data_IF_594466312179
#
_entry.id   IF_594466312179
#
_cell.length_a   1.000
_cell.length_b   1.000
_cell.length_c   1.000
_cell.angle_alpha   90.00
_cell.angle_beta   90.00
_cell.angle_gamma   90.00
#
_symmetry.space_group_name_H-M   'P 1'
#
loop_
_entity.id
_entity.type
_entity.pdbx_description
1 polymer ?
#
# COMPACT_ATOMS: atom_id res chain seq x y z
N UNK A 1 5.70 0.88 -14.45
CA UNK A 1 4.43 -0.32 -14.39
C UNK A 1 3.08 0.41 -15.06
N UNK A 2 2.23 0.15 -15.20
CA UNK A 2 0.93 0.40 -15.98
C UNK A 2 -0.73 0.11 -15.33
N UNK A 3 -1.53 0.78 -15.39
CA UNK A 3 -2.81 -0.18 -15.74
C UNK A 3 -2.65 -0.39 -17.16
N UNK A 4 -3.55 -1.78 -17.20
CA UNK A 4 -3.56 -2.86 -18.03
C UNK A 4 -5.11 -1.25 -19.00
N UNK A 5 -4.94 -1.48 -20.47
CA UNK A 5 -5.52 -0.49 -21.49
C UNK A 5 -7.39 -0.45 -20.82
N UNK A 6 -7.97 -2.01 -20.27
CA UNK A 6 -9.32 -1.58 -19.57
C UNK A 6 -9.68 -0.57 -18.47
N UNK A 7 -8.43 -0.29 -17.95
CA UNK A 7 -8.50 0.03 -16.72
C UNK A 7 -8.03 1.74 -16.58
N UNK A 8 -7.47 1.97 -17.98
CA UNK A 8 -6.33 3.53 -18.05
C UNK A 8 -7.48 4.83 -17.81
N UNK A 9 -9.13 4.38 -18.47
CA UNK A 9 -10.12 5.71 -18.21
C UNK A 9 -10.00 5.97 -16.74
N UNK A 10 -9.88 5.13 -15.47
CA UNK A 10 -10.01 5.60 -14.33
C UNK A 10 -8.85 6.01 -13.97
N UNK A 11 -7.59 5.97 -14.87
CA UNK A 11 -6.62 6.87 -14.20
C UNK A 11 -6.70 8.43 -13.39
N UNK A 12 -7.49 9.38 -14.48
CA UNK A 12 -7.16 10.99 -14.24
C UNK A 12 -8.49 10.95 -12.46
N UNK A 13 -9.49 9.92 -12.44
CA UNK A 13 -10.07 10.02 -11.13
C UNK A 13 -9.29 9.37 -10.00
N UNK A 14 -8.57 8.51 -10.36
CA UNK A 14 -7.66 8.02 -9.24
C UNK A 14 -6.84 8.85 -8.93
N UNK A 15 -6.14 9.69 -9.57
CA UNK A 15 -5.43 10.68 -9.64
C UNK A 15 -6.04 12.00 -8.91
N UNK A 16 -7.69 12.41 -8.95
CA UNK A 16 -8.35 13.12 -8.07
C UNK A 16 -8.22 13.07 -6.76
N UNK A 17 -8.44 11.96 -6.64
CA UNK A 17 -8.60 11.28 -5.49
C UNK A 17 -7.15 10.97 -4.61
N UNK A 18 -6.27 11.13 -5.15
CA UNK A 18 -4.97 10.93 -4.60
C UNK A 18 -4.48 12.34 -3.96
N UNK A 19 -4.51 13.31 -5.14
CA UNK A 19 -4.71 14.81 -5.48
C UNK A 19 -5.60 15.74 -3.82
N UNK A 20 -6.56 15.06 -3.69
CA UNK A 20 -7.24 15.28 -2.64
C UNK A 20 -6.73 14.79 -1.02
N UNK A 21 -5.98 13.62 -0.99
CA UNK A 21 -5.54 13.53 -0.21
C UNK A 21 -4.14 14.10 0.33
N UNK A 22 -3.67 15.03 -0.50
CA UNK A 22 -2.47 15.53 -0.61
C UNK A 22 -2.07 16.53 1.27
N UNK A 23 -1.18 16.35 1.86
CA UNK A 23 -1.35 17.54 2.88
C UNK A 23 -1.55 16.31 4.18
N UNK A 24 -1.95 14.64 3.97
CA UNK A 24 -1.86 13.97 4.97
C UNK A 24 -0.92 13.88 5.69
N UNK A 25 -0.94 13.29 6.81
CA UNK A 25 0.60 12.72 7.23
C UNK A 25 0.88 11.42 6.68
N UNK A 26 2.18 11.14 6.74
CA UNK A 26 2.98 9.57 6.10
C UNK A 26 2.27 8.83 7.98
N UNK A 27 2.22 7.13 6.96
CA UNK A 27 1.69 6.45 7.89
C UNK A 27 2.53 5.67 8.79
N UNK A 28 3.11 5.96 9.76
CA UNK A 28 4.81 5.30 10.26
C UNK A 28 4.12 3.98 11.02
N UNK A 29 2.89 4.05 11.32
CA UNK A 29 2.32 2.81 12.15
C UNK A 29 2.08 1.56 10.95
N UNK A 30 1.51 1.99 9.65
CA UNK A 30 0.78 1.22 8.60
C UNK A 30 -0.16 0.38 8.87
N UNK A 31 -1.01 1.41 10.06
CA UNK A 31 -2.47 0.89 10.42
C UNK A 31 -3.51 1.86 9.40
N UNK A 32 -4.79 1.09 9.13
CA UNK A 32 -5.75 1.18 8.12
C UNK A 32 -6.36 2.45 8.75
N UNK A 33 -7.22 3.06 7.95
CA UNK A 33 -8.29 4.33 8.98
C UNK A 33 -8.20 5.22 9.62
N UNK A 34 -6.78 5.29 10.08
CA UNK A 34 -5.75 6.77 10.82
C UNK A 34 -5.42 7.78 10.71
N UNK A 35 -6.17 8.22 9.18
CA UNK A 35 -6.19 9.31 8.71
C UNK A 35 -5.04 10.14 8.09
N UNK A 36 -3.89 8.84 8.26
CA UNK A 36 -2.36 8.98 7.39
C UNK A 36 -2.45 8.28 6.17
N UNK A 37 -1.16 8.56 5.30
CA UNK A 37 -1.25 7.34 4.23
C UNK A 37 0.24 6.74 4.29
N UNK A 38 0.63 5.60 4.05
CA UNK A 38 1.77 5.42 3.37
C UNK A 38 1.79 4.78 1.49
N UNK A 39 2.51 4.59 1.40
CA UNK A 39 3.17 4.62 -0.04
C UNK A 39 1.90 3.61 -0.93
N UNK A 40 1.76 2.30 -0.54
CA UNK A 40 0.86 1.55 -1.49
C UNK A 40 -0.68 1.67 -1.03
N UNK A 41 -0.68 2.34 0.36
CA UNK A 41 -2.39 2.48 1.23
C UNK A 41 -3.22 3.59 0.18
N UNK A 42 -2.23 4.73 -0.37
CA UNK A 42 -2.80 5.88 -0.61
C UNK A 42 -3.21 5.31 -1.94
N UNK A 43 -2.53 4.59 -2.77
CA UNK A 43 -3.33 4.06 -4.04
C UNK A 43 -4.37 3.37 -3.87
N UNK A 44 -4.44 2.56 -3.37
CA UNK A 44 -5.29 1.41 -2.89
C UNK A 44 -6.46 2.01 -2.62
N UNK A 45 -6.86 2.85 -1.35
CA UNK A 45 -8.00 3.64 -1.11
C UNK A 45 -8.31 4.60 -2.11
N UNK A 46 -7.29 5.16 -2.95
CA UNK A 46 -7.79 6.06 -4.01
C UNK A 46 -8.57 5.43 -4.93
N UNK A 47 -8.41 4.34 -4.64
CA UNK A 47 -8.95 3.47 -5.97
C UNK A 47 -10.16 2.98 -5.39
N UNK A 48 -10.40 2.37 -4.26
CA UNK A 48 -11.29 1.87 -3.74
C UNK A 48 -12.49 3.16 -3.18
N UNK A 49 -12.10 4.19 -2.94
CA UNK A 49 -12.87 4.98 -2.57
C UNK A 49 -13.67 5.54 -4.37
N UNK A 50 -13.14 4.65 -5.42
CA UNK A 50 -14.16 5.02 -6.62
C UNK A 50 -15.12 3.61 -7.20
N UNK A 51 -15.30 2.89 -5.86
CA UNK A 51 -15.98 1.40 -6.14
C UNK A 51 -15.17 0.63 -6.91
N UNK A 52 -14.07 0.81 -7.24
CA UNK A 52 -13.01 0.03 -7.95
C UNK A 52 -12.02 -0.64 -7.41
N UNK A 53 -12.07 -2.53 -7.11
CA UNK A 53 -11.70 -3.40 -6.46
C UNK A 53 -10.20 -4.14 -7.30
N UNK A 54 -9.26 -3.00 -7.33
CA UNK A 54 -8.06 -3.21 -8.22
C UNK A 54 -7.27 -3.94 -7.06
N UNK A 55 -6.80 -3.28 -5.98
CA UNK A 55 -6.29 -3.55 -4.64
C UNK A 55 -6.08 -3.48 -3.85
N UNK A 56 -6.77 -4.88 -3.86
CA UNK A 56 -7.22 -5.41 -2.40
C UNK A 56 -6.78 -5.31 -1.38
N UNK A 57 -6.79 -5.14 0.30
CA UNK A 57 -6.03 -5.04 0.76
C UNK A 57 -5.63 -6.85 1.50
N UNK A 58 -4.12 -7.07 1.93
CA UNK A 58 -4.15 -8.05 2.40
C UNK A 58 -3.22 -8.21 3.32
N UNK A 59 -3.23 -9.13 4.39
CA UNK A 59 -2.30 -9.13 5.87
C UNK A 59 -0.77 -8.79 5.24
N UNK A 60 -0.64 -7.62 5.93
CA UNK A 60 0.63 -7.40 6.00
C UNK A 60 1.58 -8.30 6.60
N UNK A 61 3.10 -8.55 5.93
CA UNK A 61 4.22 -9.23 6.87
C UNK A 61 5.42 -8.45 6.38
N UNK A 62 5.94 -8.42 7.89
CA UNK A 62 7.00 -8.08 8.45
C UNK A 62 8.42 -9.14 8.32
N UNK A 63 8.02 -9.85 7.39
CA UNK A 63 9.25 -10.97 7.57
C UNK A 63 8.55 -12.30 8.28
N UNK A 64 9.08 -13.27 8.17
CA UNK A 64 9.01 -14.31 9.01
C UNK A 64 9.37 -14.50 10.58
N UNK A 65 9.09 -14.92 11.24
CA UNK A 65 9.19 -15.58 12.69
C UNK A 65 10.98 -15.49 12.60
N UNK A 66 11.53 -14.93 13.47
CA UNK A 66 12.92 -14.75 13.43
C UNK A 66 13.88 -14.52 12.88
N UNK A 67 13.52 -13.86 11.71
CA UNK A 67 14.01 -13.36 10.34
C UNK A 67 14.49 -12.35 10.52
N UNK A 68 15.87 -11.68 10.03
CA UNK A 68 16.22 -10.36 9.88
C UNK A 68 15.19 -9.29 9.84
N UNK A 69 14.42 -9.11 8.52
CA UNK A 69 13.56 -8.31 8.53
C UNK A 69 12.56 -8.03 9.50
N UNK A 70 12.13 -9.46 10.11
CA UNK A 70 11.40 -9.05 11.47
C UNK A 70 11.98 -8.71 12.61
N UNK A 71 13.13 -9.42 13.00
CA UNK A 71 14.05 -8.42 14.05
C UNK A 71 13.83 -6.82 13.71
N UNK A 72 14.43 -6.47 12.83
CA UNK A 72 14.73 -5.03 12.64
C UNK A 72 12.65 -4.49 12.98
N UNK A 73 12.15 -4.58 12.24
CA UNK A 73 10.65 -4.24 12.68
C UNK A 73 10.29 -3.93 13.39
N UNK A 74 10.75 -5.52 14.21
CA UNK A 74 9.71 -5.78 16.25
C UNK A 74 10.78 -4.41 16.98
N UNK A 75 11.97 -4.41 16.55
CA UNK A 75 13.09 -3.39 17.47
C UNK A 75 12.47 -1.60 17.12
N UNK A 76 11.98 -1.65 15.81
CA UNK A 76 11.72 -0.38 15.74
C UNK A 76 10.49 0.05 15.83
N UNK A 77 9.69 -0.70 15.99
CA UNK A 77 7.92 -0.75 16.66
C UNK A 77 7.83 -0.78 18.24
N UNK A 78 9.04 -1.92 18.50
CA UNK A 78 9.44 -1.55 20.34
C UNK A 78 9.60 -0.27 20.63
N UNK A 79 10.80 0.51 20.01
CA UNK A 79 11.21 1.67 20.54
C UNK A 79 10.26 2.74 20.20
N UNK A 80 9.47 2.54 19.45
CA UNK A 80 8.14 3.78 19.01
C UNK A 80 7.06 3.09 20.17
N UNK A 81 7.37 2.22 21.24
CA UNK A 81 6.08 1.84 22.15
C UNK A 81 5.04 1.10 21.39
N UNK A 82 4.56 0.73 20.07
CA UNK A 82 3.82 0.47 19.23
C UNK A 82 3.69 -0.79 19.04
N UNK A 83 2.46 -1.64 18.89
CA UNK A 83 2.92 -3.60 18.47
C UNK A 83 2.90 -3.23 17.07
N UNK A 84 3.51 -4.15 16.63
CA UNK A 84 3.85 -4.53 15.11
C UNK A 84 2.85 -5.17 14.47
N UNK A 85 2.07 -3.70 13.65
CA UNK A 85 1.05 -4.88 12.62
C UNK A 85 0.94 -5.96 11.77
N UNK A 86 1.59 -7.23 12.46
CA UNK A 86 1.96 -7.70 11.63
C UNK A 86 0.61 -9.03 11.61
N UNK A 87 0.37 -9.56 10.27
CA UNK A 87 -1.05 -9.91 9.72
C UNK A 87 -2.12 -8.70 9.87
N UNK A 88 -1.98 -7.44 10.40
CA UNK A 88 -3.22 -6.22 9.90
C UNK A 88 -3.49 -6.27 8.53
N UNK A 89 -4.57 -5.96 7.77
CA UNK A 89 -5.26 -6.11 6.74
C UNK A 89 -4.81 -4.63 5.99
N UNK A 90 -3.85 -4.73 5.22
CA UNK A 90 -3.34 -3.37 4.79
C UNK A 90 -2.13 -3.61 3.08
N UNK A 91 -1.47 -2.72 2.71
CA UNK A 91 -1.09 -3.14 1.16
C UNK A 91 0.09 -3.44 1.15
N UNK A 92 1.22 -3.40 0.31
CA UNK A 92 2.28 -4.17 0.11
C UNK A 92 2.24 -3.22 -1.58
N UNK A 93 3.31 -2.54 -2.07
CA UNK A 93 3.87 -2.12 -3.42
C UNK A 93 3.76 -3.34 -4.33
N UNK A 94 4.51 -4.57 -3.89
CA UNK A 94 4.75 -5.46 -4.90
C UNK A 94 3.78 -6.39 -5.36
N UNK A 95 2.59 -6.63 -4.18
CA UNK A 95 1.00 -7.09 -4.13
C UNK A 95 0.72 -5.59 -5.26
N UNK A 96 0.70 -4.91 -5.04
CA UNK A 96 0.20 -3.78 -6.33
C UNK A 96 0.76 -3.92 -7.57
N UNK A 97 1.77 -3.95 -7.62
CA UNK A 97 2.68 -4.35 -9.42
C UNK A 97 3.15 -5.47 -9.55
N UNK A 98 2.46 -6.58 -9.07
CA UNK A 98 2.30 -7.83 -9.37
C UNK A 98 0.75 -8.07 -9.85
N UNK A 99 -0.74 -6.96 -9.52
CA UNK A 99 -1.92 -7.10 -10.17
C UNK A 99 -1.91 -7.42 -11.17
N UNK A 100 -3.18 -8.49 -11.39
CA UNK A 100 -3.52 -8.87 -12.49
C UNK A 100 -4.28 -7.73 -13.51
N UNK A 101 -4.38 -6.40 -12.77
CA UNK A 101 -4.72 -5.06 -13.41
C UNK A 101 -3.39 -4.02 -14.18
N UNK A 102 -2.30 -4.76 -13.40
CA UNK A 102 -1.10 -4.00 -13.94
C UNK A 102 -0.21 -4.76 -14.81
N UNK A 103 0.83 -3.92 -16.06
CA UNK A 103 1.60 -4.27 -16.60
C UNK A 103 2.51 -3.62 -16.09
N UNK A 104 4.02 -4.15 -16.18
CA UNK A 104 5.28 -3.53 -16.26
C UNK A 104 5.46 -3.31 -17.58
N UNK A 105 5.81 -2.13 -17.82
CA UNK A 105 5.97 -1.47 -19.11
C UNK A 105 7.36 -1.22 -19.21
N UNK A 106 8.89 -1.40 -17.82
CA UNK A 106 9.90 -1.16 -18.24
C UNK A 106 10.41 -1.53 -17.32
N UNK A 107 11.90 -2.74 -17.15
CA UNK A 107 12.55 -3.07 -16.78
C UNK A 107 14.18 -2.67 -16.48
N UNK A 108 14.88 -2.46 -15.53
CA UNK A 108 15.80 -1.99 -16.22
C UNK A 108 17.00 -3.67 -15.71
N UNK A 109 17.45 -4.21 -16.69
CA UNK A 109 18.02 -5.44 -16.42
C UNK A 109 19.51 -5.15 -17.04
#
# INVERSE_FOLDING_TARGET
ARLKKRHQPSIPFILNEVRARLGKPYDHDFLPDNGAYYCSELISDAVASLGLHLFPRHPISFGKPGSWARKVWEREFARRKRPLPQGVMGTNPVDLAASKYVKIIYSYN
#
